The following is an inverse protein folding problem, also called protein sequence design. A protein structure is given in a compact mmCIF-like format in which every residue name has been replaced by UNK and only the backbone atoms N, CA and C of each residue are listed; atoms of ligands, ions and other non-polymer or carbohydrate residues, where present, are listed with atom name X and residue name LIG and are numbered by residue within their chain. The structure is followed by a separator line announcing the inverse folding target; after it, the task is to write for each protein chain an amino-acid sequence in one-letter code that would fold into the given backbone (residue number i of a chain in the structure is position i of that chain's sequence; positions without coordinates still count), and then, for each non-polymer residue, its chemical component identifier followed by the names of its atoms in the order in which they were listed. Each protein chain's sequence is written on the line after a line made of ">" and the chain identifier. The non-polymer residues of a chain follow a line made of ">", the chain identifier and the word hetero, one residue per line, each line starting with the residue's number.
data_IF_841433130148
#
_entry.id   IF_841433130148
#
_cell.length_a   1.000
_cell.length_b   1.000
_cell.length_c   1.000
_cell.angle_alpha   90.00
_cell.angle_beta   90.00
_cell.angle_gamma   90.00
#
_symmetry.space_group_name_H-M   'P 1'
#
loop_
_entity.id
_entity.type
_entity.pdbx_description
1 polymer ?
#
# COMPACT_ATOMS: atom_id res chain seq x y z
N UNK A 1 -45.09 -24.62 9.61
CA UNK A 1 -44.88 -22.92 9.97
C UNK A 1 -44.08 -22.98 11.67
N UNK A 2 -42.52 -22.54 11.27
CA UNK A 2 -41.38 -22.81 12.22
C UNK A 2 -40.47 -21.09 12.05
N UNK A 3 -40.78 -21.13 13.23
CA UNK A 3 -40.00 -19.28 13.31
C UNK A 3 -38.00 -19.65 13.01
N UNK A 4 -38.11 -19.11 11.77
CA UNK A 4 -36.26 -19.16 11.61
C UNK A 4 -35.66 -18.38 12.48
N UNK A 5 -34.96 -17.98 12.88
CA UNK A 5 -34.02 -16.84 13.96
C UNK A 5 -33.69 -15.99 12.67
N UNK A 6 -33.97 -14.56 13.15
CA UNK A 6 -34.16 -13.12 12.75
C UNK A 6 -32.74 -12.50 12.32
N UNK A 7 -32.43 -12.77 11.12
CA UNK A 7 -31.51 -12.23 10.23
C UNK A 7 -30.30 -13.11 9.66
N UNK A 8 -30.34 -14.47 9.55
CA UNK A 8 -29.29 -15.34 8.86
C UNK A 8 -29.35 -14.85 6.94
N UNK A 9 -29.12 -14.40 6.82
CA UNK A 9 -28.96 -14.49 5.25
C UNK A 9 -28.29 -15.81 4.77
N UNK A 10 -28.67 -16.31 3.82
CA UNK A 10 -28.41 -17.59 3.40
C UNK A 10 -26.89 -17.83 2.49
N UNK A 11 -26.17 -18.73 3.00
CA UNK A 11 -24.83 -18.80 2.14
C UNK A 11 -24.88 -18.68 1.19
N UNK A 12 -24.25 -17.36 0.49
CA UNK A 12 -23.76 -16.77 -0.87
C UNK A 12 -22.35 -17.97 -1.46
N UNK A 13 -22.51 -18.45 -2.59
CA UNK A 13 -21.58 -19.30 -3.17
C UNK A 13 -20.64 -18.37 -3.99
N UNK A 14 -19.22 -18.58 -4.00
CA UNK A 14 -18.46 -17.69 -4.57
C UNK A 14 -18.61 -18.02 -6.12
N UNK A 15 -18.08 -17.14 -7.33
CA UNK A 15 -18.09 -17.29 -8.70
C UNK A 15 -17.48 -18.62 -9.36
N UNK A 16 -17.90 -19.54 -10.12
CA UNK A 16 -17.64 -20.59 -10.84
C UNK A 16 -16.04 -20.57 -11.21
N UNK A 17 -15.59 -19.08 -11.65
CA UNK A 17 -14.52 -19.06 -12.04
C UNK A 17 -13.10 -18.57 -11.06
N UNK A 18 -13.75 -18.59 -10.11
CA UNK A 18 -12.48 -18.17 -8.71
C UNK A 18 -11.42 -19.04 -8.79
N UNK A 19 -11.47 -20.38 -9.00
CA UNK A 19 -10.36 -21.39 -8.74
C UNK A 19 -9.25 -21.88 -9.74
N UNK A 20 -10.31 -21.48 -11.51
CA UNK A 20 -8.92 -21.27 -12.34
C UNK A 20 -8.26 -19.71 -12.14
N UNK A 21 -8.86 -18.58 -11.77
CA UNK A 21 -8.24 -17.57 -11.53
C UNK A 21 -7.01 -17.79 -10.14
N UNK A 22 -6.95 -18.50 -9.41
CA UNK A 22 -6.06 -18.30 -8.37
C UNK A 22 -5.33 -19.62 -8.36
N UNK A 23 -5.36 -21.23 -9.23
CA UNK A 23 -4.47 -22.26 -9.58
C UNK A 23 -3.62 -21.56 -10.51
N UNK A 24 -4.26 -21.00 -11.22
CA UNK A 24 -3.31 -19.95 -12.61
C UNK A 24 -1.74 -19.56 -12.19
N UNK A 25 -2.21 -18.86 -10.79
CA UNK A 25 -0.63 -18.62 -10.86
C UNK A 25 0.34 -19.37 -10.11
N UNK A 26 -0.27 -20.60 -9.22
CA UNK A 26 0.66 -21.19 -8.72
C UNK A 26 1.13 -22.12 -10.01
N UNK A 27 0.40 -22.60 -11.25
CA UNK A 27 0.44 -23.45 -12.43
C UNK A 27 2.07 -23.08 -13.00
N UNK A 28 2.11 -21.55 -13.08
CA UNK A 28 3.46 -20.93 -13.74
C UNK A 28 4.32 -21.08 -12.93
N UNK A 29 3.98 -21.21 -11.56
CA UNK A 29 5.14 -21.38 -10.31
C UNK A 29 5.81 -22.92 -10.32
N UNK A 30 4.76 -23.63 -10.58
CA UNK A 30 5.13 -25.07 -10.37
C UNK A 30 5.65 -25.45 -11.68
N UNK A 31 5.68 -24.84 -13.32
CA UNK A 31 6.09 -25.00 -13.89
C UNK A 31 7.04 -23.91 -14.76
N UNK A 32 7.68 -22.93 -13.77
CA UNK A 32 8.90 -22.34 -13.63
C UNK A 32 9.96 -23.10 -12.69
N UNK A 33 9.35 -23.89 -11.69
CA UNK A 33 10.21 -24.37 -11.08
C UNK A 33 10.33 -26.38 -11.23
N UNK A 34 9.73 -26.59 -12.41
CA UNK A 34 10.37 -27.68 -12.75
C UNK A 34 10.90 -27.38 -14.23
N UNK A 35 12.38 -26.91 -13.59
CA UNK A 35 13.62 -26.71 -14.14
C UNK A 35 13.80 -27.29 -15.25
N UNK A 36 14.98 -26.40 -16.27
CA UNK A 36 15.25 -26.94 -16.91
C UNK A 36 16.14 -28.43 -17.11
N UNK A 37 16.20 -28.46 -15.52
CA UNK A 37 17.29 -29.87 -15.73
C UNK A 37 16.18 -30.78 -15.67
N UNK A 38 15.28 -30.76 -15.07
CA UNK A 38 13.99 -31.68 -15.23
C UNK A 38 13.63 -31.84 -16.83
N UNK A 39 13.56 -30.75 -17.83
CA UNK A 39 13.63 -31.24 -19.01
C UNK A 39 14.81 -32.69 -19.60
N UNK A 40 15.76 -31.68 -19.66
CA UNK A 40 17.16 -32.39 -19.84
C UNK A 40 16.85 -33.79 -19.30
N UNK A 41 16.42 -33.91 -18.24
CA UNK A 41 16.06 -35.59 -17.38
C UNK A 41 15.58 -36.69 -18.10
N UNK A 42 14.30 -36.03 -18.22
CA UNK A 42 12.68 -37.12 -18.77
C UNK A 42 12.82 -36.71 -20.14
N UNK A 43 13.53 -35.86 -20.68
CA UNK A 43 13.04 -35.39 -22.52
C UNK A 43 11.42 -34.95 -22.32
N UNK A 44 11.44 -34.00 -23.80
CA UNK A 44 10.61 -33.39 -23.87
C UNK A 44 8.86 -34.16 -23.85
N UNK A 45 8.86 -35.23 -24.45
CA UNK A 45 7.87 -35.57 -24.39
C UNK A 45 7.19 -35.78 -22.83
N UNK A 46 7.95 -36.74 -22.05
CA UNK A 46 8.08 -37.45 -20.56
C UNK A 46 7.13 -35.71 -20.24
N UNK A 47 8.18 -34.49 -20.21
CA UNK A 47 7.73 -33.32 -19.34
C UNK A 47 6.37 -32.75 -19.68
N UNK A 48 5.77 -32.98 -20.87
CA UNK A 48 4.78 -32.52 -21.65
C UNK A 48 3.67 -33.26 -21.08
N UNK A 49 4.00 -34.21 -20.74
CA UNK A 49 3.14 -35.41 -20.26
C UNK A 49 2.93 -35.16 -18.14
N UNK A 50 3.94 -34.88 -18.12
CA UNK A 50 4.36 -34.70 -16.52
C UNK A 50 3.43 -33.42 -16.26
N UNK A 51 3.75 -32.41 -17.21
CA UNK A 51 2.87 -31.10 -16.69
C UNK A 51 1.42 -31.00 -17.48
N UNK A 52 1.20 -31.87 -18.05
CA UNK A 52 -0.31 -32.00 -18.52
C UNK A 52 -0.81 -32.70 -17.61
N UNK A 53 -0.53 -33.95 -16.57
CA UNK A 53 -0.83 -34.23 -15.36
C UNK A 53 -1.16 -33.68 -14.06
N UNK A 54 0.19 -32.86 -13.64
CA UNK A 54 -0.12 -31.50 -12.57
C UNK A 54 -1.17 -30.63 -12.93
N UNK A 55 -1.10 -30.01 -14.09
CA UNK A 55 -2.20 -29.38 -14.70
C UNK A 55 -3.50 -29.42 -14.66
N UNK A 56 -3.98 -30.81 -15.30
CA UNK A 56 -5.18 -31.91 -14.84
C UNK A 56 -5.56 -32.01 -13.38
N UNK A 57 -4.77 -32.40 -12.40
CA UNK A 57 -4.76 -32.78 -11.18
C UNK A 57 -5.20 -31.45 -9.80
N UNK A 58 -4.30 -30.19 -10.53
CA UNK A 58 -4.52 -29.06 -9.89
C UNK A 58 -6.02 -28.34 -10.10
N UNK A 59 -6.27 -28.32 -11.24
CA UNK A 59 -7.47 -28.04 -11.89
C UNK A 59 -8.73 -28.98 -11.38
N UNK A 60 -8.65 -30.38 -10.99
CA UNK A 60 -10.03 -31.42 -9.97
C UNK A 60 -9.39 -30.28 -8.74
N UNK A 61 -8.21 -30.81 -7.96
CA UNK A 61 -8.13 -30.00 -6.76
C UNK A 61 -9.04 -28.24 -6.72
N UNK A 62 -8.69 -27.26 -6.99
CA UNK A 62 -9.19 -26.29 -7.99
C UNK A 62 -11.18 -26.56 -7.53
N UNK A 63 -11.38 -26.75 -8.64
CA UNK A 63 -12.96 -27.62 -8.14
C UNK A 63 -13.18 -27.23 -6.94
N UNK A 64 -12.71 -29.30 -6.71
CA UNK A 64 -13.03 -29.17 -5.43
C UNK A 64 -13.24 -28.53 -4.48
N UNK A 65 -11.82 -27.44 -4.75
CA UNK A 65 -12.02 -26.22 -3.37
C UNK A 65 -13.44 -25.47 -3.78
N UNK A 66 -13.33 -24.70 -4.47
CA UNK A 66 -14.37 -24.15 -4.93
C UNK A 66 -15.61 -24.61 -4.72
N UNK A 67 -16.05 -25.71 -4.70
CA UNK A 67 -17.44 -26.04 -3.86
C UNK A 67 -17.55 -26.13 -2.36
N UNK A 68 -16.52 -26.25 -1.86
CA UNK A 68 -16.24 -26.03 -0.64
C UNK A 68 -16.31 -24.38 0.14
N UNK A 69 -15.88 -23.44 -0.89
CA UNK A 69 -15.67 -22.68 -0.50
C UNK A 69 -16.84 -21.43 -0.07
N UNK A 70 -17.26 -20.75 0.84
CA UNK A 70 -18.35 -19.87 0.68
C UNK A 70 -18.01 -18.79 1.52
N UNK A 71 -19.20 -17.62 1.58
CA UNK A 71 -19.65 -16.55 2.65
C UNK A 71 -21.12 -16.52 3.28
N UNK A 72 -20.68 -16.47 4.55
CA UNK A 72 -22.13 -15.58 5.05
C UNK A 72 -22.02 -14.24 6.33
N UNK A 73 -22.72 -13.47 5.62
CA UNK A 73 -23.28 -12.20 7.12
C UNK A 73 -24.26 -12.86 8.22
N UNK A 74 -23.49 -12.93 8.96
CA UNK A 74 -24.74 -13.07 10.08
C UNK A 74 -24.35 -12.27 11.26
N UNK A 75 -25.31 -11.07 11.33
CA UNK A 75 -25.60 -9.90 12.34
C UNK A 75 -24.75 -8.89 11.65
N UNK A 76 -23.33 -8.85 12.88
CA UNK A 76 -22.22 -8.14 12.91
C UNK A 76 -20.38 -8.60 12.34
N UNK A 77 -21.07 -10.03 12.18
CA UNK A 77 -19.97 -10.81 11.71
C UNK A 77 -19.48 -11.70 10.34
N UNK A 78 -18.75 -11.45 9.39
CA UNK A 78 -18.93 -11.84 8.01
C UNK A 78 -17.74 -13.30 8.46
N UNK A 79 -18.35 -14.77 7.99
CA UNK A 79 -17.57 -16.03 8.61
C UNK A 79 -17.81 -16.44 6.77
N UNK A 80 -15.87 -16.35 6.72
CA UNK A 80 -15.50 -17.36 5.60
C UNK A 80 -15.51 -18.73 6.09
N UNK A 81 -15.61 -19.71 5.27
CA UNK A 81 -15.63 -21.11 5.20
C UNK A 81 -14.57 -21.68 3.94
N UNK A 82 -13.47 -21.80 4.57
CA UNK A 82 -12.35 -22.40 3.60
C UNK A 82 -11.59 -23.88 3.43
N UNK A 83 -11.69 -24.77 2.87
CA UNK A 83 -10.70 -25.43 2.69
C UNK A 83 -11.23 -27.31 2.25
N UNK A 84 -10.63 -27.71 1.69
CA UNK A 84 -10.68 -29.49 0.78
C UNK A 84 -10.62 -30.33 1.90
N UNK A 85 -9.61 -30.39 2.92
CA UNK A 85 -8.91 -31.31 3.68
C UNK A 85 -9.08 -31.26 4.69
N UNK A 86 -8.97 -29.70 5.06
CA UNK A 86 -8.95 -29.34 6.94
C UNK A 86 -9.89 -28.21 6.62
N UNK A 87 -11.37 -28.51 6.94
CA UNK A 87 -12.04 -27.19 6.97
C UNK A 87 -12.01 -26.37 7.69
N UNK A 88 -12.02 -25.19 7.55
CA UNK A 88 -11.52 -23.24 8.46
C UNK A 88 -12.70 -22.54 8.74
N UNK A 89 -13.07 -22.17 9.40
CA UNK A 89 -13.97 -21.39 9.34
C UNK A 89 -13.62 -20.40 10.67
N UNK A 90 -13.62 -19.04 9.86
CA UNK A 90 -13.40 -17.63 10.03
C UNK A 90 -13.72 -16.90 9.99
N UNK A 91 -14.44 -16.45 11.42
CA UNK A 91 -15.49 -15.26 11.47
C UNK A 91 -14.59 -13.95 12.40
N UNK A 92 -15.01 -12.82 10.91
CA UNK A 92 -14.61 -11.68 11.53
C UNK A 92 -15.27 -10.65 11.11
N UNK A 93 -15.49 -9.90 12.70
CA UNK A 93 -16.25 -8.99 12.87
C UNK A 93 -16.32 -7.47 12.24
N UNK A 94 -17.33 -6.97 11.85
CA UNK A 94 -17.25 -6.37 10.89
C UNK A 94 -16.67 -4.84 11.45
N UNK A 95 -17.21 -5.29 12.97
CA UNK A 95 -16.31 -3.81 14.12
C UNK A 95 -14.93 -4.07 13.61
N UNK A 96 -14.05 -4.81 13.20
CA UNK A 96 -12.45 -4.88 13.33
C UNK A 96 -12.33 -5.11 11.79
N UNK A 97 -13.19 -4.75 10.18
CA UNK A 97 -12.70 -4.45 9.36
C UNK A 97 -12.61 -3.09 9.50
N UNK A 98 -11.24 -2.72 8.81
CA UNK A 98 -10.63 -1.33 8.63
C UNK A 98 -10.87 -0.86 7.18
N UNK A 99 -10.64 -1.64 6.15
CA UNK A 99 -10.38 -1.36 4.86
C UNK A 99 -11.01 -2.54 4.00
N UNK A 100 -11.45 -2.34 2.96
CA UNK A 100 -11.83 -2.69 1.78
C UNK A 100 -11.37 -2.52 0.55
N UNK A 101 -10.64 -3.63 0.09
CA UNK A 101 -9.76 -3.11 -0.94
C UNK A 101 -10.40 -3.87 -2.21
N UNK A 102 -11.15 -3.24 -3.65
CA UNK A 102 -11.46 -3.89 -4.62
C UNK A 102 -10.20 -4.22 -5.85
N UNK A 103 -9.89 -5.31 -5.60
CA UNK A 103 -8.78 -5.72 -6.54
C UNK A 103 -9.15 -6.31 -8.06
N UNK A 104 -8.37 -5.98 -9.50
CA UNK A 104 -9.20 -6.91 -10.40
C UNK A 104 -7.99 -6.82 -11.23
N UNK A 105 -7.35 -8.13 -11.02
CA UNK A 105 -6.13 -9.11 -11.86
C UNK A 105 -6.63 -8.79 -12.92
N UNK A 106 -5.82 -9.23 -14.18
CA UNK A 106 -5.82 -9.42 -15.44
C UNK A 106 -7.05 -9.95 -15.60
N UNK A 107 -6.87 -11.51 -15.54
CA UNK A 107 -7.60 -12.64 -15.75
C UNK A 107 -9.26 -12.06 -15.38
N UNK A 108 -9.38 -11.36 -13.72
CA UNK A 108 -10.59 -11.23 -13.75
C UNK A 108 -10.88 -9.83 -14.20
N UNK A 109 -10.31 -9.06 -14.94
CA UNK A 109 -10.58 -7.89 -16.13
C UNK A 109 -11.27 -8.64 -17.46
N UNK A 110 -10.30 -9.54 -17.87
CA UNK A 110 -11.14 -10.42 -18.73
C UNK A 110 -12.61 -11.26 -18.52
N UNK A 111 -12.74 -11.58 -17.60
CA UNK A 111 -14.04 -12.11 -17.08
C UNK A 111 -14.88 -11.40 -16.46
N UNK A 112 -14.59 -10.19 -16.71
CA UNK A 112 -15.84 -9.34 -15.45
C UNK A 112 -15.98 -9.55 -13.84
N UNK A 113 -14.71 -10.27 -13.27
CA UNK A 113 -15.24 -9.94 -11.60
C UNK A 113 -13.57 -9.45 -11.17
N UNK A 114 -14.51 -9.33 -9.72
CA UNK A 114 -13.09 -8.50 -8.97
C UNK A 114 -13.16 -9.57 -7.33
N UNK A 115 -11.48 -9.11 -7.14
CA UNK A 115 -11.36 -10.23 -5.73
C UNK A 115 -11.71 -8.72 -4.82
N UNK A 116 -12.20 -8.95 -3.37
CA UNK A 116 -12.57 -8.20 -2.37
C UNK A 116 -11.57 -8.22 -1.50
N UNK A 117 -10.22 -7.87 -0.86
CA UNK A 117 -9.52 -7.69 0.19
C UNK A 117 -9.62 -7.33 1.07
N UNK A 118 -9.77 -7.55 2.46
CA UNK A 118 -10.11 -7.21 3.62
C UNK A 118 -9.13 -7.35 4.74
N UNK A 119 -9.32 -6.14 5.53
CA UNK A 119 -7.82 -5.63 6.36
C UNK A 119 -8.44 -5.35 7.52
N UNK A 120 -8.21 -6.05 8.25
CA UNK A 120 -8.63 -6.41 10.06
C UNK A 120 -8.06 -5.47 11.26
N UNK A 121 -8.07 -5.51 11.99
CA UNK A 121 -7.55 -4.68 12.89
C UNK A 121 -7.14 -5.93 14.01
N UNK A 122 -5.52 -5.60 14.03
CA UNK A 122 -4.63 -6.66 14.87
C UNK A 122 -4.29 -8.14 15.02
N UNK A 123 -4.86 -8.22 13.27
CA UNK A 123 -4.27 -9.29 12.21
C UNK A 123 -2.64 -8.74 11.68
N UNK A 124 -1.95 -9.11 11.34
CA UNK A 124 -0.74 -8.68 10.76
C UNK A 124 -0.80 -9.25 9.23
N UNK A 125 -1.63 -9.26 8.87
CA UNK A 125 -1.86 -10.05 7.47
C UNK A 125 -3.47 -9.47 7.25
N UNK A 126 -3.17 -8.99 5.56
CA UNK A 126 -4.75 -9.03 4.94
C UNK A 126 -5.63 -10.63 5.60
N UNK A 127 -6.35 -10.40 6.28
CA UNK A 127 -6.76 -11.36 6.61
C UNK A 127 -8.31 -12.08 5.73
N UNK A 128 -7.40 -12.90 4.57
CA UNK A 128 -8.13 -13.09 3.21
C UNK A 128 -8.66 -12.01 2.53
N UNK A 129 -8.12 -12.42 1.05
CA UNK A 129 -9.49 -12.39 0.07
C UNK A 129 -10.67 -12.96 -0.30
N UNK A 130 -11.76 -12.14 -0.22
CA UNK A 130 -13.02 -12.68 -0.39
C UNK A 130 -12.76 -12.97 -1.57
N UNK A 131 -12.91 -14.21 -2.34
CA UNK A 131 -12.79 -14.53 -3.78
C UNK A 131 -13.44 -14.25 -4.53
N UNK A 132 -13.45 -13.85 -6.13
CA UNK A 132 -13.76 -13.17 -7.20
C UNK A 132 -15.30 -13.43 -7.45
N UNK A 133 -15.87 -12.29 -7.09
CA UNK A 133 -17.35 -11.55 -7.02
C UNK A 133 -17.44 -10.92 -8.53
N UNK A 134 -19.29 -10.49 -8.63
CA UNK A 134 -18.94 -9.88 -10.54
C UNK A 134 -18.75 -8.71 -10.33
N UNK A 135 -18.02 -7.47 -10.52
CA UNK A 135 -18.12 -6.21 -10.59
C UNK A 135 -18.58 -5.11 -9.30
N UNK A 136 -20.28 -5.46 -10.31
CA UNK A 136 -21.07 -4.82 -9.49
C UNK A 136 -21.64 -5.46 -8.20
N UNK A 137 -21.68 -6.23 -7.85
CA UNK A 137 -21.55 -7.17 -6.61
C UNK A 137 -20.77 -6.72 -5.79
N UNK A 138 -19.50 -6.89 -6.33
CA UNK A 138 -17.83 -7.07 -5.40
C UNK A 138 -18.24 -5.05 -4.93
N UNK A 139 -18.60 -4.27 -5.92
CA UNK A 139 -18.97 -2.87 -5.51
C UNK A 139 -19.87 -2.53 -4.42
N UNK A 140 -21.17 -2.96 -4.49
CA UNK A 140 -22.21 -3.08 -3.76
C UNK A 140 -21.75 -3.57 -2.50
N UNK A 141 -20.94 -4.80 -2.34
CA UNK A 141 -20.73 -5.80 -1.00
C UNK A 141 -19.55 -4.68 -0.54
N UNK A 142 -18.87 -4.09 -1.10
CA UNK A 142 -18.05 -2.96 -0.12
C UNK A 142 -18.59 -1.65 0.41
N UNK A 143 -19.82 -1.09 -0.83
CA UNK A 143 -20.78 -0.19 0.03
C UNK A 143 -20.56 -0.67 1.24
N UNK A 144 -21.52 -1.88 1.28
CA UNK A 144 -22.23 -2.20 2.75
C UNK A 144 -21.09 -2.34 3.46
N UNK A 145 -20.37 -3.01 3.49
CA UNK A 145 -19.30 -3.55 4.36
C UNK A 145 -18.53 -2.38 5.08
N UNK A 146 -18.17 -0.89 4.16
CA UNK A 146 -18.21 0.41 4.73
C UNK A 146 -19.24 0.94 5.08
N UNK A 147 -20.17 0.87 4.87
CA UNK A 147 -21.68 0.99 5.73
C UNK A 147 -21.60 0.72 7.23
N UNK A 148 -21.41 -0.24 7.37
CA UNK A 148 -21.16 -0.79 8.71
C UNK A 148 -20.38 -0.58 9.32
N UNK A 149 -18.77 -0.70 8.92
CA UNK A 149 -17.70 -0.04 9.41
C UNK A 149 -17.73 1.21 10.06
N UNK A 150 -18.08 2.34 8.86
CA UNK A 150 -18.73 3.44 9.33
C UNK A 150 -19.68 3.87 10.52
N UNK A 151 -20.40 2.81 10.97
CA UNK A 151 -21.53 2.76 11.83
C UNK A 151 -20.96 2.40 13.85
N UNK A 152 -19.71 3.11 14.10
CA UNK A 152 -19.89 3.12 15.64
C UNK A 152 -21.36 3.06 16.15
N UNK A 153 -21.49 2.10 17.09
CA UNK A 153 -22.42 2.34 17.96
C UNK A 153 -22.72 3.25 18.66
N UNK A 154 -23.89 4.39 18.69
CA UNK A 154 -23.73 5.17 19.60
C UNK A 154 -25.56 4.90 20.21
N UNK A 155 -25.29 4.29 21.34
CA UNK A 155 -26.96 3.58 21.84
C UNK A 155 -28.06 5.20 21.98
N UNK A 156 -29.05 5.38 21.08
CA UNK A 156 -29.93 6.00 21.10
C UNK A 156 -31.05 5.03 20.48
N UNK A 157 -32.30 5.65 20.46
CA UNK A 157 -33.48 4.81 20.85
C UNK A 157 -33.85 4.56 18.79
N UNK A 158 -34.41 3.48 18.67
CA UNK A 158 -35.02 3.19 17.78
C UNK A 158 -35.97 4.37 16.95
N UNK A 159 -35.93 4.72 16.18
CA UNK A 159 -36.87 4.99 15.04
C UNK A 159 -37.18 4.36 13.42
N UNK A 160 -38.26 3.63 13.36
CA UNK A 160 -38.36 2.40 13.01
C UNK A 160 -39.42 3.36 11.23
N UNK A 161 -39.74 2.67 10.38
CA UNK A 161 -40.06 3.20 9.22
C UNK A 161 -39.13 3.44 7.78
N UNK A 162 -38.83 2.80 6.85
CA UNK A 162 -39.70 2.61 5.74
C UNK A 162 -38.75 1.42 4.46
N UNK A 163 -39.30 0.70 4.15
CA UNK A 163 -38.92 -0.11 3.09
C UNK A 163 -38.26 0.05 1.80
N UNK A 164 -37.36 0.43 1.84
CA UNK A 164 -36.75 1.02 0.29
C UNK A 164 -36.47 -0.55 -0.34
N UNK A 165 -37.63 -0.99 -1.10
CA UNK A 165 -37.56 -1.75 -2.35
C UNK A 165 -36.89 -0.87 -3.33
N UNK A 166 -35.28 -1.51 -4.47
CA UNK A 166 -35.31 -1.76 -5.42
C UNK A 166 -35.17 -0.42 -6.20
N UNK A 167 -33.63 0.01 -6.31
CA UNK A 167 -32.68 1.03 -6.13
C UNK A 167 -31.35 0.01 -7.03
N UNK A 168 -31.15 -0.01 -7.83
CA UNK A 168 -29.86 -0.58 -7.91
C UNK A 168 -29.47 0.84 -9.06
N UNK A 169 -29.01 1.20 -7.69
CA UNK A 169 -28.03 2.24 -8.01
C UNK A 169 -27.11 2.25 -8.19
N UNK A 170 -26.95 3.44 -10.00
CA UNK A 170 -26.08 3.32 -10.81
C UNK A 170 -25.02 3.97 -9.75
N UNK A 171 -23.47 3.71 -9.96
CA UNK A 171 -22.16 3.81 -9.19
C UNK A 171 -22.63 5.56 -8.89
N UNK A 172 -22.43 6.18 -8.16
CA UNK A 172 -21.76 7.47 -7.43
C UNK A 172 -20.95 7.89 -8.59
N UNK A 173 -21.38 9.56 -8.87
CA UNK A 173 -20.66 10.57 -9.52
C UNK A 173 -18.85 10.01 -9.09
N UNK A 174 -18.29 10.11 -9.93
CA UNK A 174 -16.68 10.19 -9.42
C UNK A 174 -16.69 11.68 -8.33
N UNK A 175 -16.05 11.02 -7.15
CA UNK A 175 -15.88 12.33 -6.49
C UNK A 175 -14.66 13.79 -7.46
N UNK A 176 -14.64 15.29 -6.71
CA UNK A 176 -14.04 16.01 -7.50
C UNK A 176 -12.69 15.25 -8.10
N UNK A 177 -12.01 15.10 -9.25
CA UNK A 177 -11.23 15.10 -9.43
C UNK A 177 -9.93 15.78 -8.91
N UNK A 178 -8.94 15.48 -8.29
CA UNK A 178 -7.81 16.21 -7.79
C UNK A 178 -6.43 16.13 -8.97
N UNK A 179 -6.24 15.16 -9.39
CA UNK A 179 -5.11 14.59 -10.26
C UNK A 179 -5.10 13.89 -10.93
N UNK A 180 -4.84 13.45 -12.09
CA UNK A 180 -5.00 12.30 -13.21
C UNK A 180 -2.95 12.69 -13.61
N UNK A 181 -2.36 11.60 -13.15
CA UNK A 181 -0.77 11.53 -13.86
C UNK A 181 -0.73 10.97 -15.25
N UNK A 182 0.01 11.51 -15.77
CA UNK A 182 0.04 11.38 -17.21
C UNK A 182 1.77 9.89 -17.18
N UNK A 183 1.06 9.00 -18.02
CA UNK A 183 1.63 8.01 -17.75
C UNK A 183 3.49 8.19 -18.87
N UNK A 184 3.27 9.56 -19.54
CA UNK A 184 4.29 9.17 -19.70
C UNK A 184 5.00 10.25 -18.66
N UNK A 185 4.97 10.73 -17.90
CA UNK A 185 5.82 11.71 -16.59
C UNK A 185 5.57 10.21 -15.75
N UNK A 186 4.86 9.21 -15.89
CA UNK A 186 5.44 8.04 -14.75
C UNK A 186 6.54 7.18 -15.21
N UNK A 187 6.51 6.74 -16.53
CA UNK A 187 7.26 6.16 -16.89
C UNK A 187 8.51 6.85 -17.36
N UNK A 188 8.83 8.18 -17.59
CA UNK A 188 9.90 8.78 -17.67
C UNK A 188 10.41 8.82 -15.94
N UNK A 189 9.61 8.83 -15.02
CA UNK A 189 10.12 9.07 -13.52
C UNK A 189 10.71 8.08 -12.91
N UNK A 190 9.75 6.67 -13.68
CA UNK A 190 10.87 4.58 -13.76
C UNK A 190 11.92 4.99 -14.04
N UNK A 191 12.36 5.48 -15.80
CA UNK A 191 13.63 5.46 -16.16
C UNK A 191 14.61 6.52 -14.95
N UNK A 192 14.25 7.28 -14.59
CA UNK A 192 14.98 8.48 -13.58
C UNK A 192 14.98 7.80 -12.20
N UNK A 193 14.63 6.38 -12.02
CA UNK A 193 15.24 5.85 -10.64
C UNK A 193 16.54 5.35 -11.00
N UNK A 194 17.22 4.88 -9.52
CA UNK A 194 18.90 4.57 -9.95
C UNK A 194 19.28 3.38 -10.65
N UNK A 195 18.08 2.37 -10.33
CA UNK A 195 18.27 1.21 -10.56
C UNK A 195 17.66 1.37 -12.43
N UNK A 196 17.24 1.97 -13.02
CA UNK A 196 16.52 1.83 -14.40
C UNK A 196 17.43 2.90 -14.84
N UNK A 197 18.43 3.84 -14.61
CA UNK A 197 19.26 4.73 -14.59
C UNK A 197 20.65 4.37 -15.18
N UNK A 198 20.73 2.91 -14.01
CA UNK A 198 22.47 2.23 -13.76
C UNK A 198 22.16 1.09 -15.20
N UNK A 199 21.07 0.61 -15.77
CA UNK A 199 20.46 -0.75 -16.22
C UNK A 199 21.43 -0.28 -17.16
N UNK A 200 21.41 0.82 -18.17
CA UNK A 200 22.33 0.38 -19.54
C UNK A 200 23.78 0.33 -19.65
N UNK A 201 24.10 1.12 -18.26
CA UNK A 201 25.61 0.60 -17.71
C UNK A 201 25.72 -0.70 -17.49
N UNK A 202 25.19 -1.35 -16.59
CA UNK A 202 25.11 -2.72 -16.56
C UNK A 202 24.89 -4.15 -17.05
N UNK A 203 24.35 -3.60 -17.97
CA UNK A 203 23.92 -3.76 -19.57
C UNK A 203 25.22 -3.96 -20.41
N UNK A 204 25.82 -2.74 -20.32
CA UNK A 204 27.22 -2.63 -21.32
C UNK A 204 28.21 -3.45 -20.92
N UNK A 205 28.01 -3.26 -19.51
CA UNK A 205 29.41 -4.03 -18.36
C UNK A 205 29.16 -5.45 -18.97
N UNK A 206 28.19 -5.97 -18.77
CA UNK A 206 27.58 -7.85 -19.24
C UNK A 206 28.50 -8.01 -20.27
N UNK A 207 27.88 -6.93 -21.68
CA UNK A 207 27.99 -7.58 -22.88
C UNK A 207 29.56 -7.44 -23.20
N UNK A 208 30.25 -6.29 -22.30
CA UNK A 208 31.99 -6.03 -22.45
C UNK A 208 32.31 -7.46 -21.75
N UNK A 209 31.71 -7.60 -20.80
CA UNK A 209 32.45 -9.21 -20.38
C UNK A 209 32.25 -10.31 -21.33
N UNK A 210 30.99 -10.37 -22.01
CA UNK A 210 30.74 -11.37 -22.91
C UNK A 210 31.71 -11.57 -24.47
N UNK A 211 31.75 -10.32 -24.50
CA UNK A 211 33.08 -9.92 -25.67
C UNK A 211 34.16 -10.24 -25.10
N UNK A 212 34.57 -10.45 -24.22
CA UNK A 212 36.49 -10.42 -23.55
C UNK A 212 36.75 -11.62 -23.51
N UNK A 213 35.47 -12.34 -22.80
CA UNK A 213 35.60 -13.87 -22.36
C UNK A 213 35.18 -14.91 -24.06
N UNK A 214 36.04 -15.80 -24.69
CA UNK A 214 36.18 -16.29 -25.63
C UNK A 214 34.91 -17.73 -25.55
N UNK A 215 34.47 -17.80 -24.36
CA UNK A 215 33.34 -18.87 -24.06
C UNK A 215 32.74 -18.94 -22.88
N UNK A 216 31.34 -19.30 -22.49
CA UNK A 216 30.46 -19.26 -21.32
C UNK A 216 30.08 -19.93 -21.39
N UNK A 217 30.01 -20.55 -19.74
CA UNK A 217 29.24 -21.26 -19.22
C UNK A 217 27.67 -21.13 -19.15
N UNK A 218 27.11 -22.52 -19.97
CA UNK A 218 25.58 -22.36 -19.55
C UNK A 218 24.83 -21.54 -18.35
N UNK A 219 25.41 -21.74 -17.07
CA UNK A 219 25.35 -21.27 -16.57
C UNK A 219 25.25 -19.87 -15.65
N UNK A 220 26.86 -19.47 -16.41
CA UNK A 220 26.84 -18.39 -15.99
C UNK A 220 26.12 -17.06 -17.14
N UNK A 221 25.29 -17.96 -18.27
CA UNK A 221 23.69 -16.86 -19.06
C UNK A 221 23.35 -17.14 -18.46
N UNK A 222 22.96 -18.12 -17.74
CA UNK A 222 21.40 -18.21 -17.39
C UNK A 222 21.01 -17.83 -16.00
N UNK A 223 22.55 -17.19 -14.93
CA UNK A 223 22.38 -16.47 -13.85
C UNK A 223 22.48 -15.27 -13.85
N UNK A 224 23.45 -14.63 -15.15
CA UNK A 224 23.29 -13.17 -15.81
C UNK A 224 21.61 -12.41 -15.93
N UNK A 225 21.08 -13.10 -17.23
CA UNK A 225 19.58 -13.59 -17.63
C UNK A 225 19.13 -13.09 -16.68
N UNK A 226 18.94 -14.21 -15.15
CA UNK A 226 17.96 -14.03 -14.23
C UNK A 226 18.24 -12.93 -13.18
N UNK A 227 19.63 -12.77 -13.16
CA UNK A 227 20.02 -11.32 -12.65
C UNK A 227 19.63 -9.92 -12.99
N UNK A 228 19.39 -9.84 -14.28
CA UNK A 228 18.79 -8.82 -15.45
C UNK A 228 17.41 -8.54 -15.37
N UNK A 229 16.44 -10.36 -15.00
CA UNK A 229 15.36 -10.08 -15.04
C UNK A 229 15.10 -9.64 -14.06
N UNK A 230 15.33 -10.06 -12.71
CA UNK A 230 15.32 -9.12 -11.63
C UNK A 230 15.04 -7.88 -11.37
N UNK A 231 16.33 -7.44 -12.21
CA UNK A 231 16.53 -6.12 -11.86
C UNK A 231 15.30 -4.99 -12.80
N UNK A 232 15.16 -5.98 -14.22
CA UNK A 232 14.21 -4.85 -14.54
C UNK A 232 12.65 -4.87 -13.98
N UNK A 233 12.54 -6.32 -13.57
CA UNK A 233 11.01 -6.08 -13.22
C UNK A 233 10.61 -5.69 -12.61
N UNK A 234 11.62 -5.11 -11.48
CA UNK A 234 10.98 -3.79 -10.73
C UNK A 234 10.28 -2.74 -10.92
N UNK A 235 11.13 -1.88 -11.90
CA UNK A 235 10.62 -0.54 -12.70
C UNK A 235 8.97 -1.02 -13.60
N UNK A 236 9.36 -2.00 -14.29
CA UNK A 236 8.03 -2.02 -15.22
C UNK A 236 6.89 -2.38 -14.00
N UNK A 237 6.94 -3.50 -12.66
CA UNK A 237 6.04 -3.80 -12.04
C UNK A 237 5.12 -2.23 -11.79
N UNK A 238 5.93 -1.68 -10.99
CA UNK A 238 5.53 0.11 -10.86
C UNK A 238 5.25 0.36 -11.62
N UNK A 239 5.36 0.76 -13.02
CA UNK A 239 4.53 1.29 -14.38
C UNK A 239 3.55 0.40 -14.42
N UNK A 240 3.28 -0.99 -14.26
CA UNK A 240 2.07 -1.22 -14.69
C UNK A 240 1.05 -1.35 -12.96
N UNK A 241 1.45 -1.26 -11.93
CA UNK A 241 1.27 -1.01 -10.73
C UNK A 241 0.78 0.63 -10.91
N UNK A 242 1.18 1.10 -11.12
CA UNK A 242 0.85 2.84 -10.82
C UNK A 242 0.23 3.57 -12.30
N UNK A 243 -0.14 2.86 -13.39
CA UNK A 243 -0.43 3.35 -14.78
C UNK A 243 -2.12 3.83 -14.58
N UNK A 244 -2.27 4.75 -14.98
CA UNK A 244 -3.30 5.45 -15.21
C UNK A 244 -4.01 6.24 -13.62
N UNK A 245 -3.26 6.81 -12.56
CA UNK A 245 -3.14 7.05 -11.97
C UNK A 245 -4.42 7.86 -12.06
N UNK A 246 -5.01 7.93 -11.33
CA UNK A 246 -6.70 9.36 -10.40
C UNK A 246 -6.81 9.09 -9.26
N UNK A 247 -6.44 10.39 -8.94
CA UNK A 247 -6.73 10.88 -7.51
C UNK A 247 -7.93 11.54 -7.49
N UNK A 248 -9.14 11.16 -6.76
CA UNK A 248 -10.39 12.24 -6.40
C UNK A 248 -10.41 12.52 -5.06
N UNK A 249 -11.44 13.56 -5.02
CA UNK A 249 -11.67 13.59 -3.13
C UNK A 249 -13.64 13.51 -3.60
N UNK A 250 -13.71 12.88 -2.10
CA UNK A 250 -14.82 12.95 -1.60
C UNK A 250 -14.90 13.72 -0.06
N UNK A 251 -16.08 13.83 0.07
CA UNK A 251 -16.69 15.44 1.61
C UNK A 251 -15.45 14.95 2.89
N UNK A 252 -15.40 13.59 2.63
CA UNK A 252 -14.63 12.94 3.70
C UNK A 252 -13.40 12.01 3.68
N UNK A 253 -13.12 11.50 2.06
CA UNK A 253 -12.36 10.40 1.99
C UNK A 253 -11.94 10.62 0.39
N UNK A 254 -10.24 10.20 -0.01
CA UNK A 254 -9.82 9.93 -1.32
C UNK A 254 -10.02 9.06 -1.90
N UNK A 255 -10.43 8.96 -3.06
CA UNK A 255 -10.50 7.68 -3.93
C UNK A 255 -9.37 7.92 -4.57
N UNK A 256 -8.83 6.67 -4.57
CA UNK A 256 -6.98 6.24 -5.59
C UNK A 256 -7.59 5.14 -6.35
N UNK A 257 -7.87 5.41 -7.63
CA UNK A 257 -7.81 4.49 -8.86
C UNK A 257 -6.45 4.11 -9.50
N UNK A 258 -5.83 3.12 -9.64
CA UNK A 258 -4.43 2.56 -10.45
C UNK A 258 -4.35 0.52 -11.14
N UNK A 259 -3.67 0.95 -11.88
CA UNK A 259 -3.22 -0.09 -12.55
C UNK A 259 -3.17 -0.52 -13.97
N UNK A 260 -2.57 -1.18 -14.66
CA UNK A 260 -2.84 -2.01 -15.96
C UNK A 260 -3.35 -3.32 -15.70
N UNK A 261 -2.31 -4.01 -15.18
CA UNK A 261 -2.56 -5.31 -15.08
C UNK A 261 -3.47 -5.96 -14.08
N UNK A 262 -3.20 -5.29 -12.70
CA UNK A 262 -4.14 -5.58 -11.63
C UNK A 262 -5.09 -3.54 -11.48
N UNK A 263 -6.03 -3.37 -11.78
CA UNK A 263 -6.67 -2.32 -11.21
C UNK A 263 -7.32 -2.25 -10.18
N UNK A 264 -6.67 -1.54 -9.13
CA UNK A 264 -7.04 -1.33 -7.71
C UNK A 264 -8.00 0.33 -7.51
N UNK A 265 -9.10 -0.24 -7.07
CA UNK A 265 -10.21 1.04 -6.42
C UNK A 265 -10.00 0.71 -4.63
N UNK A 266 -9.66 1.66 -4.34
CA UNK A 266 -9.27 2.30 -3.11
C UNK A 266 -9.82 3.52 -2.34
N UNK A 267 -10.50 3.60 -1.18
CA UNK A 267 -11.18 4.70 -0.56
C UNK A 267 -10.35 5.21 0.84
N UNK A 268 -9.46 6.10 1.39
CA UNK A 268 -9.15 6.41 2.16
C UNK A 268 -9.55 7.60 2.75
N UNK A 269 -9.92 7.29 3.82
CA UNK A 269 -10.49 8.38 4.67
C UNK A 269 -9.70 9.21 5.55
N UNK A 270 -9.58 10.84 5.37
CA UNK A 270 -8.96 11.58 5.58
C UNK A 270 -8.53 11.88 7.25
N UNK A 271 -9.85 11.18 8.09
CA UNK A 271 -9.79 11.25 9.28
C UNK A 271 -8.93 10.68 10.06
N UNK A 272 -8.44 9.54 8.76
CA UNK A 272 -7.68 8.43 9.18
C UNK A 272 -6.24 8.62 8.92
N UNK A 273 -6.26 9.77 7.94
CA UNK A 273 -4.81 9.90 7.64
C UNK A 273 -3.55 10.50 9.03
N UNK A 274 -2.25 10.22 9.21
CA UNK A 274 -1.56 10.54 9.80
C UNK A 274 -0.64 10.82 10.15
N UNK A 275 0.45 10.97 8.67
CA UNK A 275 1.44 11.19 7.87
C UNK A 275 1.27 11.61 6.92
N UNK A 276 1.68 12.77 6.80
CA UNK A 276 2.25 12.81 4.84
C UNK A 276 3.36 13.26 4.67
N UNK A 277 4.17 12.33 3.83
CA UNK A 277 5.59 12.18 3.45
C UNK A 277 5.54 12.87 2.12
N UNK A 278 6.44 13.52 1.72
CA UNK A 278 7.00 14.18 0.99
C UNK A 278 8.32 13.70 0.41
N UNK A 279 8.82 13.45 -1.03
CA UNK A 279 10.05 12.50 -1.35
C UNK A 279 10.36 12.97 -2.45
N UNK A 280 11.75 13.75 -2.79
CA UNK A 280 12.52 14.16 -3.81
C UNK A 280 13.41 13.48 -4.05
N UNK A 281 13.31 12.41 -4.88
CA UNK A 281 14.61 11.70 -5.38
C UNK A 281 15.81 12.26 -5.91
N UNK A 282 16.90 11.87 -6.16
CA UNK A 282 18.28 12.57 -6.58
C UNK A 282 17.82 13.23 -8.09
N UNK A 283 17.44 12.21 -8.73
CA UNK A 283 17.46 12.13 -10.36
C UNK A 283 16.36 13.06 -10.73
N UNK A 284 15.34 12.63 -10.03
CA UNK A 284 14.15 14.01 -9.99
C UNK A 284 14.30 15.46 -9.80
N UNK A 285 15.34 16.05 -9.09
CA UNK A 285 15.31 16.85 -9.07
C UNK A 285 15.71 18.06 -9.82
N UNK A 286 15.93 17.80 -11.50
CA UNK A 286 16.32 18.17 -12.57
C UNK A 286 14.66 19.23 -12.63
N UNK A 287 13.96 18.05 -12.59
CA UNK A 287 12.67 18.45 -12.87
C UNK A 287 12.01 18.90 -11.85
N UNK A 288 12.54 18.84 -10.93
CA UNK A 288 11.27 19.32 -9.50
C UNK A 288 10.40 18.45 -9.17
N UNK A 289 10.04 17.59 -9.79
CA UNK A 289 9.06 16.48 -9.21
C UNK A 289 9.41 16.00 -8.08
N UNK A 290 8.31 15.71 -7.47
CA UNK A 290 7.88 14.83 -6.35
C UNK A 290 7.12 13.54 -5.78
N UNK A 291 7.08 13.33 -4.86
CA UNK A 291 6.37 11.79 -4.84
C UNK A 291 5.42 11.88 -2.99
N UNK A 292 4.33 11.74 -3.52
CA UNK A 292 3.88 12.17 -2.27
C UNK A 292 2.80 10.78 -1.53
N UNK A 293 3.18 10.67 0.16
CA UNK A 293 2.44 9.30 0.35
C UNK A 293 1.94 9.65 1.94
N UNK A 294 0.97 8.79 2.16
CA UNK A 294 0.11 8.83 3.69
C UNK A 294 0.60 7.84 3.91
N UNK A 295 1.07 7.88 5.42
CA UNK A 295 0.55 6.70 6.19
C UNK A 295 -0.63 6.76 7.06
N UNK A 296 -1.27 5.98 7.12
CA UNK A 296 -2.87 5.58 7.42
C UNK A 296 -2.93 4.99 8.58
N UNK A 297 -3.86 5.10 10.05
CA UNK A 297 -4.01 4.56 10.93
C UNK A 297 -4.57 3.45 10.70
N UNK A 298 -3.98 1.78 10.91
CA UNK A 298 -4.78 0.52 10.58
C UNK A 298 -4.55 0.46 9.90
N UNK A 299 -3.61 0.38 8.55
CA UNK A 299 -3.08 0.04 7.45
C UNK A 299 -1.35 -0.37 8.03
N UNK A 300 -1.27 -0.83 9.15
CA UNK A 300 0.07 -1.18 9.99
C UNK A 300 0.31 -2.31 10.17
N UNK A 301 1.45 -2.93 10.02
CA UNK A 301 2.26 -4.24 9.99
C UNK A 301 2.85 -5.72 9.86
N UNK A 302 3.02 -5.03 8.49
CA UNK A 302 3.58 -6.71 7.88
C UNK A 302 4.52 -5.73 6.89
N UNK A 303 5.55 -7.43 6.84
CA UNK A 303 7.13 -6.66 6.24
C UNK A 303 7.01 -5.82 4.93
N UNK A 304 8.21 -5.39 4.39
CA UNK A 304 7.93 -4.69 3.42
C UNK A 304 7.89 -5.11 1.57
N UNK A 305 7.01 -5.79 1.66
CA UNK A 305 6.13 -5.60 0.57
C UNK A 305 5.06 -4.41 -0.02
N UNK A 306 6.41 -3.49 -0.72
CA UNK A 306 5.77 -2.42 -1.47
C UNK A 306 4.51 -2.15 -2.22
N UNK A 307 3.53 -4.03 -2.42
CA UNK A 307 2.28 -3.98 -3.12
C UNK A 307 1.05 -3.62 -2.46
N UNK A 308 0.88 -3.50 -0.88
CA UNK A 308 0.08 -3.94 -0.08
C UNK A 308 -0.51 -2.73 0.76
N UNK A 309 0.60 -1.50 0.85
CA UNK A 309 0.45 -0.28 1.16
C UNK A 309 -1.10 0.88 0.51
N UNK A 310 -1.62 1.61 1.09
CA UNK A 310 -2.44 2.40 0.76
C UNK A 310 -1.60 4.05 0.71
N UNK A 311 -0.16 3.63 0.77
CA UNK A 311 0.45 4.54 1.13
C UNK A 311 1.06 5.69 0.18
N UNK A 312 0.43 5.87 -1.27
CA UNK A 312 0.64 6.34 -2.35
C UNK A 312 -0.34 7.13 -2.55
N UNK A 313 -0.12 8.26 -2.91
CA UNK A 313 -1.14 9.75 -2.77
C UNK A 313 -0.58 10.21 -4.20
N UNK A 314 0.86 10.29 -4.87
CA UNK A 314 0.99 10.92 -6.11
C UNK A 314 2.07 10.10 -6.49
N UNK A 315 2.41 8.87 -6.86
CA UNK A 315 3.50 8.29 -7.75
C UNK A 315 4.67 9.43 -8.27
N UNK A 316 4.22 10.15 -8.87
CA UNK A 316 4.87 11.65 -9.45
C UNK A 316 4.16 12.46 -9.39
N UNK A 317 4.67 13.90 -9.23
CA UNK A 317 3.66 15.07 -9.63
C UNK A 317 4.63 16.36 -9.72
N UNK A 318 4.63 17.61 -10.04
CA UNK A 318 4.92 18.52 -10.06
C UNK A 318 5.00 19.47 -7.91
N UNK A 319 5.50 20.56 -8.00
CA UNK A 319 4.94 21.03 -6.82
C UNK A 319 4.08 21.54 -6.71
N UNK A 320 3.53 22.31 -7.30
CA UNK A 320 1.71 22.53 -7.57
C UNK A 320 1.05 21.62 -7.44
N UNK A 321 1.30 20.64 -8.10
CA UNK A 321 0.13 19.45 -7.79
C UNK A 321 0.34 19.25 -6.14
N UNK A 322 1.55 19.10 -5.87
CA UNK A 322 1.93 18.50 -4.69
C UNK A 322 1.41 19.57 -3.58
N UNK A 323 1.28 20.39 -3.81
CA UNK A 323 0.78 21.50 -2.57
C UNK A 323 -0.95 21.79 -2.59
N UNK A 324 -1.05 21.38 -3.90
CA UNK A 324 -3.07 21.27 -4.19
C UNK A 324 -3.05 19.71 -3.13
N UNK A 325 -2.68 19.13 -3.48
CA UNK A 325 -2.97 18.08 -2.78
C UNK A 325 -2.97 17.77 -1.70
N UNK A 326 -1.61 18.53 -1.06
CA UNK A 326 -1.51 18.26 0.46
C UNK A 326 -2.14 19.39 0.99
N UNK A 327 -3.35 20.95 0.65
CA UNK A 327 -3.38 21.51 1.34
C UNK A 327 -5.05 20.81 1.21
N UNK A 328 -5.18 20.03 0.30
CA UNK A 328 -6.68 18.76 0.23
C UNK A 328 -6.95 18.25 1.42
N UNK A 329 -5.53 17.49 1.56
CA UNK A 329 -5.54 16.31 3.32
C UNK A 329 -5.03 17.13 4.14
N UNK A 330 -4.70 17.97 4.06
CA UNK A 330 -3.98 18.80 5.15
C UNK A 330 -4.53 20.45 5.66
N UNK A 331 -5.96 21.05 5.45
CA UNK A 331 -6.43 21.90 5.59
C UNK A 331 -5.74 23.49 6.12
N UNK A 332 -5.16 24.25 5.64
CA UNK A 332 -4.35 25.37 5.86
C UNK A 332 -2.80 24.92 5.94
N UNK A 333 -2.40 23.38 5.92
CA UNK A 333 -0.87 23.43 5.35
C UNK A 333 -0.21 23.88 4.25
N UNK A 334 0.69 24.65 4.04
CA UNK A 334 1.67 24.85 2.31
C UNK A 334 2.98 24.71 2.87
N UNK A 335 3.19 23.68 1.76
CA UNK A 335 4.38 22.72 1.58
C UNK A 335 5.45 23.42 1.16
N UNK A 336 5.60 24.70 0.96
CA UNK A 336 6.56 26.04 0.86
C UNK A 336 6.39 26.99 1.86
N UNK A 337 6.09 26.92 3.20
CA UNK A 337 6.10 27.99 4.00
C UNK A 337 6.40 27.26 5.04
N UNK A 338 6.82 25.38 5.06
CA UNK A 338 7.16 24.91 6.44
C UNK A 338 8.57 25.32 6.59
N UNK A 339 8.56 25.97 7.35
CA UNK A 339 10.51 26.38 7.89
C UNK A 339 10.79 25.21 8.67
N UNK A 340 11.85 24.81 8.13
CA UNK A 340 13.04 23.77 8.89
C UNK A 340 14.06 24.50 9.05
N UNK A 341 14.55 23.93 10.58
CA UNK A 341 16.02 24.70 11.30
C UNK A 341 16.96 23.52 11.09
N UNK A 342 18.37 23.51 10.96
CA UNK A 342 19.09 22.47 10.50
C UNK A 342 19.94 22.23 12.18
N UNK A 343 20.38 20.65 11.97
CA UNK A 343 21.02 20.77 13.43
C UNK A 343 22.24 21.36 13.96
N UNK A 344 22.44 21.91 15.37
CA UNK A 344 23.50 22.68 15.74
C UNK A 344 25.34 21.91 14.91
N UNK A 345 25.69 22.88 14.94
CA UNK A 345 27.25 22.46 14.13
C UNK A 345 28.34 21.84 14.34
N UNK A 346 27.88 21.12 15.62
CA UNK A 346 28.03 19.85 16.16
C UNK A 346 28.00 18.25 16.09
N UNK A 347 26.92 18.22 15.26
CA UNK A 347 26.32 17.57 14.48
C UNK A 347 26.65 17.07 13.36
N UNK A 348 27.68 17.98 13.03
CA UNK A 348 28.87 17.19 11.87
C UNK A 348 29.79 15.88 11.92
N UNK A 349 29.79 16.06 13.02
CA UNK A 349 30.59 14.87 13.49
C UNK A 349 29.70 13.44 13.45
N UNK A 350 28.89 13.60 13.24
CA UNK A 350 27.61 12.49 13.25
C UNK A 350 27.19 12.31 11.86
N UNK A 351 26.97 13.83 11.16
CA UNK A 351 26.19 13.63 9.85
C UNK A 351 27.21 14.94 8.91
N UNK A 352 28.35 14.28 8.32
CA UNK A 352 29.38 15.59 7.84
C UNK A 352 28.64 15.88 6.45
N UNK A 353 28.33 14.85 6.07
CA UNK A 353 27.42 15.26 4.53
C UNK A 353 26.13 15.79 4.64
N UNK A 354 25.31 14.89 5.79
CA UNK A 354 23.76 14.88 5.45
C UNK A 354 23.71 16.38 6.49
N UNK A 355 24.10 16.90 7.46
CA UNK A 355 23.95 18.23 7.98
C UNK A 355 22.67 18.90 7.67
N UNK A 356 23.07 19.46 6.73
CA UNK A 356 22.15 20.73 5.93
C UNK A 356 20.72 19.89 5.29
N UNK A 357 20.82 18.42 5.20
CA UNK A 357 19.79 17.82 4.89
C UNK A 357 18.88 17.19 5.89
N UNK A 358 18.91 17.37 6.91
CA UNK A 358 18.11 17.41 7.90
C UNK A 358 17.99 18.28 8.61
N UNK A 359 16.58 18.58 9.14
CA UNK A 359 15.72 19.88 9.69
C UNK A 359 14.27 19.46 10.37
N UNK A 360 14.27 20.12 11.49
CA UNK A 360 12.60 20.29 12.01
C UNK A 360 12.03 21.64 12.25
N UNK A 361 10.85 21.68 11.97
CA UNK A 361 10.10 22.64 12.20
C UNK A 361 8.76 22.56 12.49
N UNK A 362 8.34 23.65 13.62
CA UNK A 362 6.92 23.89 14.39
C UNK A 362 6.21 24.93 13.25
N UNK A 363 5.22 23.83 13.09
CA UNK A 363 4.30 24.91 12.10
C UNK A 363 2.59 25.13 13.14
N UNK A 364 2.12 26.34 12.78
CA UNK A 364 1.13 25.95 13.28
C UNK A 364 0.16 25.31 13.53
N UNK A 365 -0.40 24.01 12.54
CA UNK A 365 -1.15 22.99 13.13
C UNK A 365 -0.34 21.28 12.68
N UNK A 366 0.88 21.26 12.06
CA UNK A 366 1.54 20.74 11.79
C UNK A 366 3.05 20.48 12.34
N UNK A 367 3.80 19.52 12.58
CA UNK A 367 5.25 19.51 12.84
C UNK A 367 5.73 18.67 11.49
N UNK A 368 6.97 19.04 10.82
CA UNK A 368 7.42 19.25 9.82
C UNK A 368 8.64 18.69 10.15
N UNK A 369 9.10 17.64 10.03
CA UNK A 369 10.72 17.00 9.95
C UNK A 369 11.54 16.51 8.25
N UNK A 370 12.36 16.96 7.65
CA UNK A 370 12.53 17.01 6.59
C UNK A 370 14.19 15.82 7.13
N UNK A 371 14.42 15.24 6.25
CA UNK A 371 16.06 13.87 6.06
C UNK A 371 15.67 13.81 4.65
N UNK A 372 17.35 12.86 5.00
CA UNK A 372 17.74 11.97 3.86
C UNK A 372 18.34 13.15 2.76
N UNK A 373 19.83 12.56 2.38
CA UNK A 373 20.86 13.05 1.52
C UNK A 373 20.56 13.76 0.06
N UNK A 374 20.29 12.20 -0.56
CA UNK A 374 20.26 11.85 -1.77
C UNK A 374 18.68 11.95 -2.27
N UNK A 375 17.94 11.43 -1.42
CA UNK A 375 16.39 11.16 -1.51
C UNK A 375 16.11 12.25 -0.74
N UNK A 376 15.53 13.50 -0.54
CA UNK A 376 15.13 14.50 0.41
C UNK A 376 13.58 13.85 0.54
N UNK A 377 13.38 14.03 1.76
CA UNK A 377 11.90 13.44 2.42
C UNK A 377 11.62 14.32 3.72
N UNK A 378 10.87 14.76 3.75
CA UNK A 378 10.02 15.75 4.20
C UNK A 378 8.27 14.75 4.81
N UNK A 379 8.72 14.74 6.34
CA UNK A 379 7.12 14.10 6.88
C UNK A 379 6.50 15.35 8.21
N UNK A 380 5.17 14.99 7.62
CA UNK A 380 4.20 16.41 8.29
C UNK A 380 3.10 15.34 8.62
N UNK A 381 3.55 15.64 10.26
CA UNK A 381 2.47 15.14 11.00
C UNK A 381 1.34 16.14 11.82
N UNK A 382 0.22 15.95 11.89
CA UNK A 382 -0.67 16.98 12.48
C UNK A 382 -0.33 16.77 14.10
N UNK A 383 -0.45 17.72 14.65
CA UNK A 383 -0.34 17.52 16.17
C UNK A 383 -1.54 16.66 16.88
N UNK A 384 -2.63 16.75 16.39
CA UNK A 384 -3.87 15.97 16.52
C UNK A 384 -3.49 14.48 16.07
N UNK A 385 -3.00 14.23 15.83
CA UNK A 385 -2.12 12.76 14.84
C UNK A 385 -0.77 12.17 16.13
N UNK A 386 -0.23 12.69 16.42
CA UNK A 386 0.82 12.44 17.43
C UNK A 386 0.12 11.53 18.62
N UNK A 387 0.73 10.55 19.03
CA UNK A 387 0.21 9.59 19.87
C UNK A 387 1.44 9.87 20.85
N UNK A 388 2.89 9.53 20.94
CA UNK A 388 3.63 9.78 21.70
C UNK A 388 4.82 10.73 21.38
N UNK A 389 5.59 11.24 22.35
CA UNK A 389 6.66 12.06 21.92
C UNK A 389 7.67 11.31 22.79
N UNK A 390 8.99 10.81 21.76
CA UNK A 390 10.00 10.34 22.48
C UNK A 390 11.55 11.03 22.42
N UNK A 391 12.01 11.30 23.47
CA UNK A 391 13.59 11.61 22.92
C UNK A 391 14.39 10.47 23.38
N UNK A 392 15.21 10.12 22.43
CA UNK A 392 16.51 9.17 22.07
C UNK A 392 17.80 10.07 21.85
N UNK A 393 18.65 9.32 22.73
CA UNK A 393 19.71 9.69 23.16
C UNK A 393 21.01 8.61 22.98
N UNK A 394 21.40 8.27 21.71
CA UNK A 394 23.13 7.33 21.67
C UNK A 394 24.21 7.86 22.43
N UNK A 395 24.98 6.78 22.50
CA UNK A 395 26.50 7.06 23.05
C UNK A 395 27.18 7.88 22.98
N UNK A 396 27.23 7.61 21.24
CA UNK A 396 27.78 9.66 20.68
C UNK A 396 27.09 10.61 20.73
N UNK A 397 25.75 10.24 20.58
CA UNK A 397 24.91 11.57 20.99
C UNK A 397 25.29 12.02 22.07
N UNK A 398 24.81 11.74 23.18
CA UNK A 398 25.21 11.93 25.01
C UNK A 398 26.64 12.33 25.18
N UNK A 399 27.82 11.94 24.23
CA UNK A 399 28.95 12.93 23.92
C UNK A 399 29.30 14.16 23.24
N UNK A 400 27.94 14.11 22.53
CA UNK A 400 27.99 15.42 21.77
C UNK A 400 27.37 16.27 21.94
N UNK A 401 26.49 15.98 23.22
CA UNK A 401 24.97 16.57 23.88
C UNK A 401 23.77 16.95 22.85
N UNK A 402 23.71 15.74 22.01
CA UNK A 402 22.70 15.72 21.19
C UNK A 402 21.34 14.86 21.49
N UNK A 403 20.16 14.89 21.28
CA UNK A 403 19.30 14.04 21.18
C UNK A 403 18.52 14.09 19.87
N UNK A 404 17.63 13.39 19.38
CA UNK A 404 16.40 12.64 18.29
C UNK A 404 15.29 12.92 18.99
N UNK A 405 14.37 13.48 18.18
CA UNK A 405 12.68 13.71 19.30
C UNK A 405 11.89 12.91 18.30
N UNK A 406 11.46 12.03 18.28
CA UNK A 406 10.08 11.40 17.52
C UNK A 406 9.10 11.93 17.75
N UNK A 407 8.22 11.67 16.85
CA UNK A 407 6.79 12.43 16.96
C UNK A 407 6.05 11.15 16.48
N UNK A 408 5.61 10.10 17.54
CA UNK A 408 5.15 8.58 16.73
C UNK A 408 3.73 9.13 16.49
N UNK A 409 2.88 8.33 14.99
CA UNK A 409 1.52 8.23 14.91
C UNK A 409 1.29 6.75 14.88
N UNK A 410 -0.44 6.89 14.88
CA UNK A 410 -1.00 6.00 14.92
C UNK A 410 -0.92 4.80 13.77
N UNK A 411 -0.31 3.82 13.68
CA UNK A 411 0.43 2.75 12.89
C UNK A 411 1.20 3.46 11.65
N UNK A 412 2.46 4.14 12.15
CA UNK A 412 3.47 4.89 11.38
C UNK A 412 4.41 5.32 11.90
N UNK A 413 5.66 5.37 11.65
CA UNK A 413 6.92 5.80 12.58
C UNK A 413 6.92 7.59 12.41
N UNK A 414 6.32 7.96 12.37
CA UNK A 414 5.43 9.47 12.14
C UNK A 414 6.77 10.19 11.66
N UNK A 415 6.84 11.25 12.77
CA UNK A 415 8.24 12.36 12.28
C UNK A 415 9.22 12.13 13.89
N UNK A 416 10.78 12.50 12.63
CA UNK A 416 11.79 12.43 13.59
C UNK A 416 12.83 13.79 13.65
N UNK A 417 13.09 14.49 14.48
CA UNK A 417 13.77 15.21 14.98
C UNK A 417 15.17 14.83 14.78
N UNK A 418 15.80 15.02 13.80
CA UNK A 418 17.43 14.09 14.26
C UNK A 418 18.42 15.20 15.16
N UNK A 419 18.82 14.74 15.51
CA UNK A 419 20.71 15.12 16.12
C UNK A 419 20.31 17.07 16.34
N UNK A 420 19.14 17.08 17.50
CA UNK A 420 18.94 18.13 17.87
C UNK A 420 19.91 18.49 19.53
N UNK A 421 19.91 19.84 19.44
CA UNK A 421 20.75 20.39 20.82
C UNK A 421 20.29 19.74 21.78
N UNK A 422 20.64 19.20 23.46
CA UNK A 422 19.96 18.53 24.16
C UNK A 422 18.68 19.13 24.88
N UNK A 423 19.02 20.50 25.24
CA UNK A 423 17.96 21.57 25.73
C UNK A 423 16.79 21.78 24.38
N UNK A 424 17.40 22.04 23.15
CA UNK A 424 16.48 21.92 22.34
C UNK A 424 15.70 21.13 22.12
N UNK A 425 15.84 19.58 22.42
CA UNK A 425 14.91 18.48 22.19
C UNK A 425 14.19 18.04 23.26
N UNK A 426 14.17 18.57 24.43
CA UNK A 426 13.76 18.21 25.35
C UNK A 426 12.61 19.76 25.67
N UNK A 427 12.87 20.57 24.98
CA UNK A 427 11.82 21.88 24.62
C UNK A 427 10.75 21.61 23.58
N UNK A 428 11.53 21.31 22.40
CA UNK A 428 10.98 20.61 21.62
C UNK A 428 10.07 19.19 21.91
N UNK A 429 10.51 18.60 22.74
CA UNK A 429 9.23 17.18 22.76
C UNK A 429 8.31 17.53 23.73
N UNK A 430 8.98 18.84 24.85
CA UNK A 430 7.34 19.31 25.84
C UNK A 430 6.20 19.94 24.37
N UNK A 431 6.96 20.83 23.71
CA UNK A 431 6.02 21.87 22.79
C UNK A 431 5.20 20.71 21.93
N UNK A 432 5.83 19.74 21.68
CA UNK A 432 5.26 19.14 20.90
C UNK A 432 4.19 18.18 21.33
N UNK A 433 4.20 18.02 22.68
CA UNK A 433 2.99 17.26 23.51
C UNK A 433 2.35 18.67 24.40
N UNK A 434 2.71 19.39 24.18
CA UNK A 434 1.65 20.92 24.57
C UNK A 434 0.49 20.59 23.48
N UNK A 435 1.24 20.73 22.03
CA UNK A 435 0.44 21.19 20.83
C UNK A 435 0.03 20.36 20.79
N UNK A 436 -0.05 18.63 21.06
CA UNK A 436 -0.71 17.50 20.88
C UNK A 436 -1.80 17.30 21.37
N UNK A 437 -1.78 17.63 22.79
CA UNK A 437 -2.86 17.90 23.42
C UNK A 437 -3.82 19.04 22.92
N UNK A 438 -3.38 19.66 23.13
CA UNK A 438 -4.52 21.08 22.43
C UNK A 438 -5.14 20.99 21.64
N UNK A 439 -4.07 20.25 20.25
CA UNK A 439 -4.96 20.03 18.84
C UNK A 439 -5.62 18.91 19.13
N UNK A 440 -6.07 18.27 20.10
CA UNK A 440 -6.92 16.74 20.72
C UNK A 440 -7.82 17.30 21.14
N UNK A 441 -7.83 18.50 22.38
CA UNK A 441 -9.21 19.11 23.04
C UNK A 441 -9.76 19.81 21.72
N UNK A 442 -9.21 20.42 20.82
CA UNK A 442 -10.03 21.70 19.81
C UNK A 442 -11.03 20.55 18.56
N UNK A 443 -10.66 19.28 18.95
CA UNK A 443 -10.98 18.56 17.56
C UNK A 443 -12.18 17.33 18.05
#
# INVERSE_FOLDING_TARGET
>A
MSHGPLGQEPRQRLHPLSPVLHGAKSLVVVIAGLSWSTLNRVGFGWFVAMVTVLALGATVLAVVSWYNTGYHVVGRELRMHEGLLWRRTRAIPLERLQAVEVVRPLLAQLTGLAELRLEVVGGGKTEAPLAYLGVAEAAALRQRLLAFAGRAPTPGPQAAGQPAADAVAAPPPPGRLLHTVVNRDLLVSQLLTPQAFLLPFGVAFVVAQFLSEGSWSFIAVASTLTAMAGVLLQPVRRVLDDWNFRLARDDRALRIRNGLLETRAQTVPLHRVQTVGVTWPLLWRPKGWLRLRLEVAGYSGGEPDDRNRPDRLLPVGDPGTGELVVAEVLPGVRLTGLATTPPPPRARWLRPLSRRAVGAGLDERVFAARSGLLTRQLAIVPYARIQSVRVTQGPVQRRLRLATVHADTAGGSGAAAHDRDLAEAWWLAAELTARARAARLAA
#
